data_IF_139150939164
#
_entry.id   IF_139150939164
#
_cell.length_a   1.000
_cell.length_b   1.000
_cell.length_c   1.000
_cell.angle_alpha   90.00
_cell.angle_beta   90.00
_cell.angle_gamma   90.00
#
_symmetry.space_group_name_H-M   'P 1'
#
loop_
_entity.id
_entity.type
_entity.pdbx_description
1 polymer ?
#
# COMPACT_ATOMS: atom_id res chain seq x y z
N UNK A 1 27.27 -10.14 2.56
CA UNK A 1 26.29 -9.80 2.00
C UNK A 1 25.44 -10.57 2.09
N UNK A 2 24.48 -11.07 2.87
CA UNK A 2 23.44 -12.26 2.73
C UNK A 2 22.26 -11.57 1.99
N UNK A 3 21.53 -12.29 1.63
CA UNK A 3 20.30 -12.13 0.84
C UNK A 3 19.11 -13.14 1.45
N UNK A 4 17.84 -12.16 1.97
CA UNK A 4 17.06 -13.37 1.87
C UNK A 4 16.21 -13.81 0.81
N UNK A 5 15.97 -14.52 0.80
CA UNK A 5 15.04 -15.45 -0.59
C UNK A 5 13.64 -16.06 -0.11
N UNK A 6 12.82 -15.21 -0.45
CA UNK A 6 11.68 -16.00 -0.30
C UNK A 6 10.81 -16.73 -1.48
N UNK A 7 10.51 -17.77 -1.32
CA UNK A 7 9.90 -18.58 -2.59
C UNK A 7 8.97 -19.30 -2.39
N UNK A 8 8.13 -19.40 -3.33
CA UNK A 8 6.87 -19.80 -3.14
C UNK A 8 5.78 -20.17 -2.47
N UNK A 9 6.23 -18.45 -2.37
CA UNK A 9 5.24 -18.54 -0.76
C UNK A 9 3.75 -17.85 -0.81
N UNK A 10 3.35 -18.98 -0.28
CA UNK A 10 1.65 -19.49 -0.08
C UNK A 10 0.70 -19.20 1.00
N UNK A 11 0.29 -17.98 1.99
CA UNK A 11 -0.43 -18.01 2.64
C UNK A 11 -1.88 -17.69 2.98
N UNK A 12 -2.87 -17.60 3.37
CA UNK A 12 -3.90 -17.75 3.75
C UNK A 12 -4.75 -17.64 5.58
N UNK A 13 -4.98 -16.75 6.21
CA UNK A 13 -6.52 -16.97 7.47
C UNK A 13 -6.92 -18.05 7.23
N UNK A 14 -7.21 -18.76 8.47
CA UNK A 14 -8.38 -19.75 8.60
C UNK A 14 -9.75 -19.26 8.33
N UNK A 15 -10.51 -20.19 7.40
CA UNK A 15 -11.64 -19.44 6.74
C UNK A 15 -12.02 -18.24 5.94
N UNK A 16 -10.87 -17.44 5.88
CA UNK A 16 -10.50 -17.10 4.04
C UNK A 16 -10.45 -17.77 2.98
N UNK A 17 -11.49 -17.93 1.97
CA UNK A 17 -11.87 -18.41 0.89
C UNK A 17 -9.97 -18.17 -0.22
N UNK A 18 -9.42 -16.81 -0.05
CA UNK A 18 -8.72 -16.16 -0.84
C UNK A 18 -7.72 -16.02 -0.07
N UNK A 19 -6.33 -16.47 -0.70
CA UNK A 19 -5.21 -16.52 -0.39
C UNK A 19 -4.52 -14.89 -0.11
N UNK A 20 -3.84 -14.57 0.95
CA UNK A 20 -3.11 -13.07 0.97
C UNK A 20 -1.90 -13.21 -0.02
N UNK A 21 -1.19 -14.25 0.22
CA UNK A 21 -0.34 -14.72 -0.86
C UNK A 21 -0.29 -15.94 -1.56
N UNK A 22 -0.26 -15.94 -2.88
CA UNK A 22 -0.23 -17.34 -3.70
C UNK A 22 0.97 -17.11 -4.66
N UNK A 23 1.88 -18.10 -4.11
CA UNK A 23 3.02 -18.64 -4.85
C UNK A 23 3.89 -17.28 -5.32
N UNK A 24 4.43 -16.36 -4.21
CA UNK A 24 4.82 -15.49 -4.43
C UNK A 24 6.58 -15.27 -4.00
N UNK A 25 7.45 -14.92 -5.04
CA UNK A 25 9.02 -15.24 -4.94
C UNK A 25 9.06 -14.01 -5.20
N UNK A 26 10.52 -13.53 -4.14
CA UNK A 26 11.09 -12.37 -4.25
C UNK A 26 12.31 -12.44 -3.28
N UNK A 27 13.73 -11.58 -3.85
CA UNK A 27 14.49 -11.53 -2.53
C UNK A 27 15.14 -10.09 -2.42
N UNK A 28 15.79 -9.89 -1.07
CA UNK A 28 16.31 -8.72 -1.09
C UNK A 28 17.69 -8.89 -0.25
N UNK A 29 18.52 -8.05 -0.29
CA UNK A 29 19.73 -8.09 0.43
C UNK A 29 19.82 -6.98 1.85
N UNK A 30 20.05 -7.86 2.56
CA UNK A 30 20.56 -7.68 4.38
C UNK A 30 20.64 -6.02 4.63
N UNK A 31 22.03 -5.12 3.42
CA UNK A 31 21.96 -4.17 3.09
C UNK A 31 21.06 -3.14 2.92
N UNK A 32 19.91 -3.53 2.56
CA UNK A 32 19.13 -2.54 1.83
C UNK A 32 18.33 -1.79 3.05
N UNK A 33 17.75 -0.65 2.79
CA UNK A 33 17.03 0.39 3.31
C UNK A 33 15.65 -0.29 2.56
N UNK A 34 14.82 -0.73 2.75
CA UNK A 34 13.73 -1.16 2.28
C UNK A 34 12.42 -0.70 2.71
N UNK A 35 11.83 -0.02 1.79
CA UNK A 35 10.38 0.73 2.24
C UNK A 35 9.53 -0.30 2.12
N UNK A 36 8.57 -0.91 2.71
CA UNK A 36 6.83 -1.98 2.42
C UNK A 36 6.11 -1.02 2.05
N UNK A 37 5.46 -0.92 0.94
CA UNK A 37 4.48 -0.25 0.22
C UNK A 37 3.38 -1.23 -0.34
N UNK A 38 2.01 -0.59 -0.29
CA UNK A 38 0.99 -1.16 -0.33
C UNK A 38 -0.28 -1.02 0.35
N UNK A 39 -1.45 -1.04 -0.40
CA UNK A 39 -3.15 -0.65 0.70
C UNK A 39 -2.80 -1.20 1.64
N UNK A 40 -3.60 -0.57 2.85
CA UNK A 40 -4.09 -1.07 3.63
C UNK A 40 -4.86 -2.55 3.97
N UNK A 41 -4.50 -3.26 4.62
CA UNK A 41 -5.22 -4.57 4.10
C UNK A 41 -4.25 -5.86 3.12
N UNK A 42 -3.23 -5.21 2.52
CA UNK A 42 -3.22 -5.88 1.76
C UNK A 42 -2.22 -7.08 2.13
N UNK A 43 -1.64 -7.16 3.01
CA UNK A 43 -1.20 -8.09 3.76
C UNK A 43 0.63 -7.76 4.40
N UNK A 44 1.27 -6.05 4.36
CA UNK A 44 2.38 -5.70 4.66
C UNK A 44 2.22 -6.11 6.80
N UNK A 45 1.61 -6.28 7.20
CA UNK A 45 2.04 -6.86 8.69
C UNK A 45 1.92 -8.00 8.45
N UNK A 46 1.01 -8.94 7.80
CA UNK A 46 0.94 -10.50 7.41
C UNK A 46 2.63 -10.84 7.14
N UNK A 47 2.88 -9.88 5.87
CA UNK A 47 4.65 -10.75 5.59
C UNK A 47 5.44 -10.31 6.85
N UNK A 48 5.18 -8.92 7.77
CA UNK A 48 6.47 -9.42 9.27
C UNK A 48 5.85 -10.58 10.03
N UNK A 49 4.83 -10.75 10.29
CA UNK A 49 4.25 -12.42 11.26
C UNK A 49 5.32 -13.29 10.58
N UNK A 50 4.99 -13.58 8.80
CA UNK A 50 5.90 -15.02 7.93
C UNK A 50 6.86 -15.00 8.64
N UNK A 51 7.76 -13.54 8.36
CA UNK A 51 9.52 -13.19 8.36
C UNK A 51 9.89 -13.50 9.99
N UNK A 52 8.83 -13.58 10.58
CA UNK A 52 8.96 -13.73 12.17
C UNK A 52 8.60 -15.55 12.40
N UNK A 53 8.54 -16.04 11.82
CA UNK A 53 7.50 -17.36 11.67
C UNK A 53 6.73 -17.57 12.44
N UNK A 54 5.88 -16.05 12.81
CA UNK A 54 4.76 -16.41 14.21
C UNK A 54 3.66 -17.03 13.29
N UNK A 55 3.50 -17.35 11.95
CA UNK A 55 2.14 -17.97 11.09
C UNK A 55 2.78 -19.20 10.40
N UNK A 56 2.39 -20.05 10.37
CA UNK A 56 2.38 -21.11 9.28
C UNK A 56 2.49 -20.72 7.72
N UNK A 57 3.24 -21.10 6.89
CA UNK A 57 2.97 -21.13 5.26
C UNK A 57 3.27 -21.85 4.50
N UNK A 58 2.99 -22.00 3.44
CA UNK A 58 3.29 -22.98 2.18
C UNK A 58 4.94 -22.00 1.31
N UNK A 59 6.06 -23.12 1.30
CA UNK A 59 7.28 -22.29 0.41
C UNK A 59 8.32 -22.24 1.17
N UNK A 60 9.16 -21.59 0.88
CA UNK A 60 10.38 -21.17 1.61
C UNK A 60 10.88 -19.95 1.89
N UNK A 61 11.50 -19.54 3.05
CA UNK A 61 12.25 -18.65 3.44
C UNK A 61 13.81 -18.78 4.02
N UNK A 62 14.45 -18.27 3.19
CA UNK A 62 15.80 -18.68 3.35
C UNK A 62 16.35 -17.10 3.84
N UNK A 63 17.18 -17.13 5.35
CA UNK A 63 17.69 -16.22 5.86
C UNK A 63 19.14 -16.70 6.75
N UNK A 64 20.23 -15.74 6.28
CA UNK A 64 21.06 -16.04 7.34
C UNK A 64 21.14 -15.17 8.72
N UNK A 65 20.35 -14.40 8.86
CA UNK A 65 20.23 -13.12 9.74
C UNK A 65 19.19 -13.12 10.55
N UNK A 66 19.29 -12.94 12.12
CA UNK A 66 17.92 -12.55 12.87
C UNK A 66 17.24 -11.58 12.48
N UNK A 67 15.55 -11.75 11.84
CA UNK A 67 14.65 -10.91 12.49
C UNK A 67 13.99 -10.54 13.40
N UNK A 68 14.13 -8.63 13.79
CA UNK A 68 13.52 -8.41 14.76
C UNK A 68 12.64 -6.80 14.69
N UNK A 69 11.53 -7.63 15.65
CA UNK A 69 10.86 -6.60 15.36
C UNK A 69 10.56 -5.15 16.17
N UNK A 70 10.28 -4.28 15.58
CA UNK A 70 9.76 -3.23 16.27
C UNK A 70 8.14 -2.43 15.57
N UNK A 71 8.10 -2.21 17.29
CA UNK A 71 8.05 -2.42 18.13
C UNK A 71 7.82 -3.90 18.66
N UNK A 72 9.05 -3.84 19.75
CA UNK A 72 9.23 -5.21 20.68
C UNK A 72 7.91 -5.42 21.15
N UNK A 73 7.97 -6.89 21.98
CA UNK A 73 6.46 -6.65 22.98
C UNK A 73 7.46 -6.59 23.97
N UNK A 74 7.04 -5.58 24.92
CA UNK A 74 7.14 -5.26 26.01
C UNK A 74 6.21 -5.71 27.47
N UNK A 75 6.48 -6.86 27.91
CA UNK A 75 5.63 -6.91 29.26
C UNK A 75 4.93 -5.95 29.92
N UNK A 76 6.27 -5.39 30.78
CA UNK A 76 6.31 -4.36 31.60
C UNK A 76 6.62 -3.16 31.65
N UNK A 77 5.57 -2.29 31.66
CA UNK A 77 6.39 -0.96 30.71
C UNK A 77 6.46 0.57 32.59
N UNK A 78 6.52 -0.46 33.38
CA UNK A 78 6.82 0.12 35.02
C UNK A 78 8.52 -0.13 35.06
N UNK A 79 9.27 -0.74 34.10
CA UNK A 79 10.65 -0.65 34.36
C UNK A 79 11.37 0.48 33.97
N UNK A 80 12.48 0.56 34.49
CA UNK A 80 13.39 1.76 33.75
C UNK A 80 13.94 1.16 31.96
N UNK A 81 14.28 2.33 31.52
CA UNK A 81 14.60 1.76 30.08
C UNK A 81 15.96 1.08 29.77
N UNK A 82 16.78 1.86 30.93
CA UNK A 82 18.11 0.74 31.14
C UNK A 82 17.72 -0.29 31.44
N UNK A 83 16.63 -1.36 32.37
CA UNK A 83 16.60 -2.27 32.63
C UNK A 83 15.80 -3.25 31.01
N UNK A 84 14.97 -2.59 30.36
CA UNK A 84 14.56 -3.03 29.05
C UNK A 84 15.46 -3.15 28.22
N UNK A 85 16.56 -2.66 28.37
CA UNK A 85 17.83 -2.50 27.42
C UNK A 85 18.50 -3.99 27.65
N UNK A 86 18.62 -4.28 29.16
CA UNK A 86 19.25 -5.58 29.12
C UNK A 86 18.33 -6.61 29.31
N UNK A 87 17.02 -6.27 29.08
CA UNK A 87 16.12 -7.47 28.66
C UNK A 87 16.05 -7.75 27.35
N UNK A 88 16.07 -6.83 26.62
CA UNK A 88 15.98 -6.79 24.86
C UNK A 88 17.06 -7.55 24.66
N UNK A 89 18.15 -7.11 25.01
CA UNK A 89 19.63 -6.99 24.63
C UNK A 89 20.46 -7.58 25.40
N UNK A 90 21.22 -8.60 25.05
CA UNK A 90 21.82 -9.64 25.86
C UNK A 90 23.22 -8.75 26.12
N UNK A 91 23.60 -8.12 25.18
CA UNK A 91 25.15 -7.60 25.21
C UNK A 91 24.98 -6.14 26.26
N UNK A 92 26.08 -6.36 27.17
CA UNK A 92 26.32 -5.37 28.72
C UNK A 92 26.77 -4.01 27.49
N UNK A 93 27.09 -3.93 26.37
CA UNK A 93 28.20 -2.56 26.21
C UNK A 93 27.57 -1.33 26.37
N UNK A 94 26.76 -0.95 27.44
CA UNK A 94 25.98 0.38 27.54
C UNK A 94 26.35 1.43 26.84
N UNK A 95 27.55 1.59 26.37
CA UNK A 95 28.05 2.93 25.49
C UNK A 95 27.37 2.64 24.14
N UNK A 96 27.47 1.60 23.53
CA UNK A 96 26.62 1.42 22.73
C UNK A 96 25.14 2.43 22.59
N UNK A 97 24.42 1.60 23.73
CA UNK A 97 23.29 2.65 23.29
C UNK A 97 23.18 3.75 23.83
N UNK A 98 24.30 4.48 24.68
CA UNK A 98 24.10 5.93 24.35
C UNK A 98 24.46 6.45 23.56
N UNK A 99 25.48 6.12 22.63
CA UNK A 99 25.63 6.57 21.16
C UNK A 99 24.48 6.84 20.30
N UNK A 100 23.68 5.49 20.59
CA UNK A 100 22.56 5.51 19.66
C UNK A 100 21.29 6.49 20.58
N UNK A 101 21.56 6.91 21.72
CA UNK A 101 20.57 7.80 21.61
C UNK A 101 21.17 9.06 21.48
N UNK A 102 22.47 9.34 21.98
CA UNK A 102 22.68 10.74 21.35
C UNK A 102 22.63 10.96 19.72
N UNK A 103 22.53 9.72 18.94
CA UNK A 103 21.96 10.13 17.27
C UNK A 103 20.56 10.51 17.15
N UNK A 104 19.59 9.81 18.22
CA UNK A 104 18.53 9.88 17.87
C UNK A 104 17.85 11.41 19.38
N UNK A 105 19.25 11.98 19.84
CA UNK A 105 18.51 13.50 20.19
C UNK A 105 17.42 13.26 21.53
N UNK A 106 18.27 12.03 22.43
CA UNK A 106 17.83 11.74 23.30
C UNK A 106 18.27 12.24 24.49
N UNK A 107 17.82 12.81 25.54
CA UNK A 107 19.12 12.75 26.81
C UNK A 107 19.09 11.61 27.83
N UNK A 108 20.56 11.45 27.66
CA UNK A 108 20.65 9.71 28.61
C UNK A 108 20.21 9.58 29.77
N UNK A 109 19.36 10.51 31.00
CA UNK A 109 19.23 10.65 31.80
C UNK A 109 17.55 9.80 31.94
N UNK A 110 17.07 10.29 30.38
CA UNK A 110 15.85 9.66 30.13
C UNK A 110 15.67 8.07 30.61
N UNK A 111 16.56 7.36 30.39
CA UNK A 111 16.91 5.76 30.25
C UNK A 111 16.81 5.38 31.53
N UNK A 112 16.72 5.86 32.19
CA UNK A 112 16.85 5.78 34.39
C UNK A 112 15.17 5.99 35.17
N UNK A 113 14.25 7.07 33.93
CA UNK A 113 12.62 6.64 33.96
C UNK A 113 12.35 5.34 34.25
N UNK A 114 11.46 5.52 34.69
CA UNK A 114 10.25 4.44 33.99
C UNK A 114 9.75 4.97 32.57
N UNK A 115 9.38 3.70 32.02
CA UNK A 115 9.30 3.41 30.62
C UNK A 115 7.75 4.60 30.40
N UNK A 116 6.90 4.26 31.22
CA UNK A 116 5.72 4.35 31.23
C UNK A 116 5.53 5.74 31.21
N UNK A 117 6.66 6.82 31.74
CA UNK A 117 6.51 8.26 32.20
C UNK A 117 6.82 8.93 30.96
N UNK A 118 7.80 8.45 29.91
CA UNK A 118 8.02 8.86 28.97
C UNK A 118 6.62 8.86 28.25
N UNK A 119 7.22 10.36 27.01
CA UNK A 119 6.11 10.51 26.28
C UNK A 119 6.51 9.44 25.14
N UNK A 120 5.27 8.96 24.38
CA UNK A 120 5.09 8.20 23.13
C UNK A 120 6.95 8.18 21.92
N UNK A 121 7.05 9.43 21.89
CA UNK A 121 8.07 9.85 21.07
C UNK A 121 9.18 9.60 21.76
N UNK A 122 9.15 9.48 22.86
CA UNK A 122 10.75 9.29 23.46
C UNK A 122 10.97 7.96 23.57
N UNK A 123 9.12 7.10 24.07
CA UNK A 123 9.94 5.63 23.95
C UNK A 123 9.88 5.03 22.89
N UNK A 124 9.34 5.67 21.56
CA UNK A 124 9.84 5.16 20.34
C UNK A 124 11.14 5.24 19.38
N UNK A 125 11.55 6.44 19.88
CA UNK A 125 12.87 6.78 19.90
C UNK A 125 14.35 5.84 20.24
N UNK A 126 13.71 6.08 22.26
CA UNK A 126 14.51 5.37 23.20
C UNK A 126 14.16 3.26 22.89
N UNK A 127 13.72 2.79 22.36
CA UNK A 127 13.10 1.57 21.60
C UNK A 127 13.92 1.18 20.26
N UNK A 128 14.16 1.94 19.48
CA UNK A 128 14.85 2.09 18.37
C UNK A 128 16.39 2.25 18.81
N UNK A 129 16.94 3.06 19.52
CA UNK A 129 18.41 3.24 19.79
C UNK A 129 18.66 1.67 20.50
N UNK A 130 17.57 0.91 21.61
CA UNK A 130 17.98 -0.22 21.73
C UNK A 130 17.78 -1.18 20.71
N UNK A 131 17.06 -1.44 20.18
CA UNK A 131 17.16 -2.29 18.91
C UNK A 131 18.58 -2.05 17.82
N UNK A 132 18.96 -1.12 17.52
CA UNK A 132 19.66 -0.52 16.62
C UNK A 132 21.36 -1.13 17.41
N UNK A 133 21.29 -1.40 18.92
CA UNK A 133 22.39 -1.76 19.30
C UNK A 133 23.58 -3.20 18.59
N UNK A 134 22.10 -4.28 18.45
CA UNK A 134 21.87 -5.58 17.87
C UNK A 134 22.86 -5.52 16.75
N UNK A 135 24.14 -6.10 16.79
CA UNK A 135 24.69 -5.87 15.55
C UNK A 135 24.00 -6.91 14.20
N UNK A 136 24.13 -7.86 14.69
CA UNK A 136 23.65 -9.34 13.79
C UNK A 136 22.19 -9.38 13.48
N UNK A 137 21.37 -8.08 13.75
CA UNK A 137 19.75 -8.40 13.64
C UNK A 137 19.28 -7.19 12.24
N UNK A 138 18.39 -8.06 11.60
CA UNK A 138 17.30 -7.43 10.49
C UNK A 138 16.20 -6.82 11.32
N UNK A 139 16.54 -5.09 11.00
CA UNK A 139 14.97 -5.16 12.03
C UNK A 139 14.16 -4.14 10.50
N UNK A 140 12.71 -5.05 11.35
CA UNK A 140 11.46 -4.90 11.08
C UNK A 140 10.15 -4.18 11.78
N UNK A 141 10.25 -2.73 11.14
CA UNK A 141 9.67 -1.60 11.39
C UNK A 141 8.62 -1.15 11.23
N UNK A 142 7.62 -1.34 12.34
CA UNK A 142 6.19 -0.89 11.45
C UNK A 142 5.53 0.35 12.44
N UNK A 143 5.65 1.04 11.37
CA UNK A 143 4.39 2.16 11.72
C UNK A 143 5.52 3.30 13.01
N UNK A 144 7.02 3.83 12.78
CA UNK A 144 7.73 4.55 14.09
C UNK A 144 7.52 5.85 14.06
N UNK A 145 6.85 6.42 13.01
CA UNK A 145 6.30 8.04 13.07
C UNK A 145 4.82 8.29 13.81
N UNK A 146 3.95 6.94 14.16
CA UNK A 146 2.50 7.33 14.66
C UNK A 146 3.15 8.21 16.17
N UNK A 147 3.95 8.16 16.98
CA UNK A 147 3.68 9.37 18.23
C UNK A 147 4.72 10.36 17.54
N UNK A 148 5.49 10.20 16.39
CA UNK A 148 6.18 11.75 16.58
C UNK A 148 5.78 12.22 15.88
N UNK A 149 6.37 14.17 16.69
CA UNK A 149 5.97 15.11 15.64
C UNK A 149 7.12 15.25 14.66
N UNK A 150 6.58 16.20 13.76
CA UNK A 150 7.67 16.86 12.61
C UNK A 150 9.18 17.09 12.79
N UNK A 151 9.37 17.57 14.01
CA UNK A 151 11.18 17.38 14.45
C UNK A 151 11.46 15.87 14.72
N UNK A 152 10.89 15.01 15.40
CA UNK A 152 10.80 14.25 15.78
C UNK A 152 11.11 12.85 14.21
N UNK A 153 9.93 12.95 13.91
CA UNK A 153 10.49 12.50 12.31
C UNK A 153 11.45 12.79 11.36
N UNK A 154 12.01 14.14 11.43
CA UNK A 154 13.16 14.49 10.53
C UNK A 154 14.39 13.85 11.46
N UNK A 155 14.48 13.84 13.01
CA UNK A 155 15.53 13.25 13.70
C UNK A 155 16.00 11.66 13.26
N UNK A 156 14.28 10.73 12.96
CA UNK A 156 14.53 9.52 13.41
C UNK A 156 14.91 9.31 11.62
N UNK A 157 14.51 9.69 10.36
CA UNK A 157 14.59 9.54 9.45
C UNK A 157 15.90 10.19 9.14
N UNK A 158 16.71 10.80 9.76
CA UNK A 158 18.20 10.79 9.15
C UNK A 158 18.87 10.18 9.94
N UNK A 159 18.31 9.23 11.21
CA UNK A 159 19.19 8.58 11.49
C UNK A 159 18.67 6.95 10.99
N UNK A 160 18.12 6.75 10.75
CA UNK A 160 17.68 5.75 10.11
C UNK A 160 18.52 5.33 8.76
N UNK A 161 18.39 6.45 7.92
CA UNK A 161 19.61 6.85 6.76
C UNK A 161 20.68 6.49 7.24
N UNK A 162 21.60 6.59 8.28
CA UNK A 162 22.99 6.49 8.65
C UNK A 162 22.83 5.03 9.30
N UNK A 163 21.83 4.04 9.37
CA UNK A 163 22.03 2.73 9.34
C UNK A 163 22.06 1.62 8.50
N UNK A 164 22.92 0.71 8.63
CA UNK A 164 22.56 -0.90 8.16
C UNK A 164 21.00 -1.21 7.30
N UNK A 165 21.10 -2.22 6.68
CA UNK A 165 19.53 -2.30 6.06
C UNK A 165 18.49 -2.70 7.17
N UNK A 166 17.50 -2.46 6.80
CA UNK A 166 16.07 -2.63 7.43
C UNK A 166 15.19 -2.98 6.46
N UNK A 167 13.74 -3.21 7.09
CA UNK A 167 12.14 -3.62 6.45
C UNK A 167 11.42 -2.06 7.20
N UNK A 168 11.17 -1.64 6.54
CA UNK A 168 10.28 -0.17 6.92
C UNK A 168 8.48 -0.45 6.31
N UNK A 169 7.96 -0.26 7.38
CA UNK A 169 6.27 0.14 7.09
C UNK A 169 6.06 1.50 7.41
N UNK A 170 6.12 2.30 6.57
CA UNK A 170 5.41 3.53 6.91
C UNK A 170 4.17 4.32 6.09
N UNK A 171 2.83 5.16 6.85
CA UNK A 171 2.41 6.01 5.70
C UNK A 171 3.09 7.47 5.25
N UNK A 172 4.07 7.76 5.92
CA UNK A 172 4.32 8.78 5.60
C UNK A 172 5.46 8.71 4.64
N UNK A 173 5.17 9.51 3.96
CA UNK A 173 5.92 9.71 2.30
C UNK A 173 7.38 10.46 2.97
N UNK A 174 7.24 11.57 3.05
CA UNK A 174 8.47 12.30 3.61
C UNK A 174 9.66 11.72 3.97
N UNK A 175 9.04 11.21 4.97
CA UNK A 175 9.86 10.17 6.00
C UNK A 175 10.19 8.83 5.35
N UNK A 176 9.75 8.08 4.09
CA UNK A 176 9.95 6.95 3.46
C UNK A 176 11.24 7.69 2.79
N UNK A 177 11.14 8.56 1.96
CA UNK A 177 12.28 9.50 1.04
C UNK A 177 12.75 9.69 1.79
N UNK A 178 13.34 10.68 2.92
CA UNK A 178 14.67 9.93 3.66
C UNK A 178 15.47 9.58 4.20
N UNK A 179 14.89 8.07 4.06
CA UNK A 179 15.44 6.97 5.18
C UNK A 179 15.89 5.84 3.96
N UNK A 180 14.66 5.26 2.70
CA UNK A 180 14.81 4.37 2.15
C UNK A 180 15.56 4.23 0.75
N UNK A 181 16.57 3.23 0.22
CA UNK A 181 17.18 3.19 -1.07
C UNK A 181 16.71 1.95 -2.02
N UNK A 182 15.66 1.16 -1.44
CA UNK A 182 15.05 0.23 -1.94
C UNK A 182 13.01 0.41 -1.56
N UNK A 183 12.42 0.08 -2.32
CA UNK A 183 10.95 -0.47 -2.20
C UNK A 183 10.56 -1.54 -2.56
N UNK A 184 9.74 -2.16 -1.71
CA UNK A 184 8.80 -4.10 -2.06
C UNK A 184 7.66 -3.00 -1.92
N UNK A 185 6.72 -3.26 -3.13
CA UNK A 185 5.57 -3.03 -3.29
C UNK A 185 4.70 -4.50 -3.41
N UNK A 186 4.05 -4.45 -2.56
CA UNK A 186 2.69 -5.56 -2.33
C UNK A 186 1.43 -5.28 -2.87
N UNK A 187 1.15 -5.76 -4.52
CA UNK A 187 0.16 -5.61 -5.47
C UNK A 187 -1.07 -6.44 -5.38
N UNK A 188 -1.77 -6.80 -5.63
CA UNK A 188 -2.42 -7.94 -5.70
C UNK A 188 -2.20 -9.40 -6.00
N UNK A 189 -1.39 -9.50 -7.02
CA UNK A 189 -0.95 -10.97 -7.72
C UNK A 189 0.53 -10.23 -7.42
N UNK A 190 1.33 -9.78 -7.23
CA UNK A 190 2.79 -9.79 -7.40
C UNK A 190 3.61 -8.94 -6.24
N UNK A 191 4.51 -9.39 -5.85
CA UNK A 191 5.35 -7.99 -5.06
C UNK A 191 6.25 -7.94 -5.88
N UNK A 192 6.38 -6.24 -6.18
CA UNK A 192 7.55 -6.02 -6.93
C UNK A 192 9.03 -5.62 -5.89
N UNK A 193 10.14 -5.35 -6.39
CA UNK A 193 11.28 -5.17 -5.73
C UNK A 193 11.96 -4.05 -7.12
N UNK A 194 12.24 -2.64 -6.37
CA UNK A 194 12.86 -2.04 -7.07
C UNK A 194 13.66 -0.80 -6.29
N UNK A 195 14.68 -0.50 -6.92
CA UNK A 195 15.80 0.36 -6.27
C UNK A 195 15.13 2.08 -6.52
N UNK A 196 15.68 2.59 -5.38
CA UNK A 196 15.13 3.71 -5.40
C UNK A 196 14.54 4.51 -3.89
N UNK A 197 14.38 5.59 -3.74
CA UNK A 197 13.13 6.08 -3.06
C UNK A 197 11.98 5.91 -2.71
N UNK A 198 10.95 6.44 -2.14
CA UNK A 198 9.39 5.98 -2.10
C UNK A 198 9.28 7.11 -3.84
N UNK A 199 9.42 8.28 -3.47
CA UNK A 199 9.21 9.19 -4.93
C UNK A 199 9.38 8.63 -6.33
N UNK A 200 10.46 8.28 -6.65
CA UNK A 200 11.24 7.78 -7.76
C UNK A 200 10.19 6.29 -8.07
N UNK A 201 9.58 5.49 -7.14
CA UNK A 201 8.89 4.39 -7.28
C UNK A 201 7.17 4.50 -7.84
N UNK A 202 7.34 5.66 -7.08
CA UNK A 202 5.57 6.35 -7.31
C UNK A 202 5.51 7.41 -8.63
N UNK A 203 6.79 7.70 -9.02
CA UNK A 203 6.37 8.24 -10.07
C UNK A 203 6.32 7.09 -11.46
N UNK A 204 7.61 6.32 -11.19
CA UNK A 204 6.99 4.65 -12.57
C UNK A 204 6.21 4.30 -12.36
N UNK A 205 5.11 4.08 -10.57
CA UNK A 205 3.66 3.48 -10.58
C UNK A 205 3.15 4.47 -11.51
N UNK A 206 2.86 5.47 -11.46
CA UNK A 206 2.24 6.65 -11.70
C UNK A 206 2.14 6.30 -13.22
N UNK A 207 3.52 6.48 -14.03
CA UNK A 207 3.77 6.06 -15.54
C UNK A 207 2.87 4.92 -16.27
N UNK A 208 3.50 3.47 -15.17
CA UNK A 208 2.92 2.58 -15.49
C UNK A 208 1.65 2.26 -15.45
N UNK A 209 1.23 2.72 -14.33
CA UNK A 209 -0.51 2.84 -14.79
C UNK A 209 -1.12 4.05 -16.32
N UNK A 210 -0.52 4.77 -15.92
CA UNK A 210 -0.84 5.27 -17.69
C UNK A 210 -0.80 4.89 -18.57
N UNK A 211 0.40 4.25 -18.82
CA UNK A 211 0.15 3.84 -19.78
C UNK A 211 -0.40 1.97 -20.05
N UNK A 212 -1.11 1.22 -18.73
CA UNK A 212 -1.63 0.13 -18.45
C UNK A 212 -2.95 0.79 -18.98
N UNK A 213 -3.39 2.10 -18.40
CA UNK A 213 -4.76 2.91 -18.98
C UNK A 213 -4.92 3.06 -20.45
N UNK A 214 -3.89 3.91 -21.00
CA UNK A 214 -4.31 4.00 -22.75
C UNK A 214 -4.03 2.39 -23.38
N UNK A 215 -3.42 1.88 -22.83
CA UNK A 215 -3.61 0.12 -23.32
C UNK A 215 -5.41 0.06 -23.24
N UNK A 216 -5.81 -0.63 -22.20
CA UNK A 216 -6.95 -0.57 -21.94
C UNK A 216 -8.13 -0.12 -22.51
N UNK A 217 -7.85 1.66 -22.95
CA UNK A 217 -8.77 2.09 -23.62
C UNK A 217 -8.64 1.89 -25.39
N UNK A 218 -7.52 1.33 -25.52
CA UNK A 218 -7.10 0.95 -27.25
C UNK A 218 -7.95 -0.45 -27.34
N UNK A 219 -7.59 -1.25 -26.22
CA UNK A 219 -8.31 -2.61 -26.28
C UNK A 219 -9.85 -2.48 -26.04
N UNK A 220 -10.30 -1.88 -25.50
CA UNK A 220 -11.69 -1.31 -25.57
C UNK A 220 -12.43 -0.97 -26.56
N UNK A 221 -11.76 -0.24 -27.22
CA UNK A 221 -12.09 0.10 -28.43
C UNK A 221 -11.98 -1.09 -29.69
N UNK A 222 -10.70 -1.64 -30.00
CA UNK A 222 -10.62 -2.72 -30.51
C UNK A 222 -11.93 -3.67 -30.53
N UNK A 223 -12.16 -4.12 -29.18
CA UNK A 223 -13.15 -5.04 -28.79
C UNK A 223 -14.96 -4.54 -29.19
N UNK A 224 -14.67 -3.25 -28.71
CA UNK A 224 -16.45 -2.80 -29.46
C UNK A 224 -16.10 -3.05 -31.08
N UNK A 225 -14.76 -2.20 -32.07
CA UNK A 225 -15.30 -2.49 -33.18
C UNK A 225 -15.21 -3.91 -33.93
N UNK A 226 -14.47 -4.62 -33.23
CA UNK A 226 -14.93 -6.18 -33.58
C UNK A 226 -16.36 -6.86 -32.86
N UNK A 227 -16.71 -6.73 -32.23
CA UNK A 227 -17.92 -6.41 -31.51
C UNK A 227 -19.48 -6.05 -32.41
N UNK A 228 -19.22 -4.81 -32.48
CA UNK A 228 -19.89 -4.64 -34.21
C UNK A 228 -19.73 -5.09 -35.40
N UNK A 229 -18.61 -5.64 -36.11
CA UNK A 229 -18.76 -6.04 -36.85
C UNK A 229 -18.96 -7.64 -37.02
N UNK A 230 -18.71 -7.91 -36.50
CA UNK A 230 -19.36 -9.60 -35.55
C UNK A 230 -21.33 -9.42 -35.49
N UNK A 231 -21.65 -8.52 -35.32
CA UNK A 231 -22.69 -7.72 -35.72
C UNK A 231 -23.41 -7.24 -36.62
N UNK A 232 -22.86 -6.89 -37.45
CA UNK A 232 -23.17 -6.56 -38.63
C UNK A 232 -23.08 -7.84 -39.54
N UNK A 233 -22.23 -8.80 -39.50
CA UNK A 233 -21.94 -9.67 -40.44
C UNK A 233 -22.92 -10.72 -39.74
N UNK A 234 -24.00 -10.78 -38.45
CA UNK A 234 -24.50 -11.77 -38.32
C UNK A 234 -25.53 -11.02 -39.03
N UNK A 235 -26.60 -9.80 -38.70
CA UNK A 235 -27.27 -9.51 -39.40
C UNK A 235 -27.62 -9.49 -40.94
N UNK A 236 -26.36 -9.62 -41.50
CA UNK A 236 -25.96 -10.13 -42.88
C UNK A 236 -26.29 -11.38 -43.49
N UNK A 237 -26.06 -12.07 -42.24
CA UNK A 237 -26.35 -13.45 -42.45
C UNK A 237 -27.74 -14.57 -42.79
N UNK A 238 -28.50 -13.12 -41.71
CA UNK A 238 -29.74 -13.70 -41.36
C UNK A 238 -30.84 -13.07 -42.38
N UNK A 239 -30.08 -12.02 -42.77
CA UNK A 239 -30.53 -11.48 -44.24
C UNK A 239 -31.08 -11.69 -45.39
N UNK A 240 -29.42 -12.63 -45.55
CA UNK A 240 -29.45 -13.53 -46.73
C UNK A 240 -29.80 -15.33 -46.84
N UNK A 241 -30.21 -15.55 -45.46
CA UNK A 241 -31.25 -16.88 -44.78
C UNK A 241 -32.45 -16.14 -44.90
N UNK A 242 -33.14 -15.15 -44.86
CA UNK A 242 -34.75 -14.30 -45.09
C UNK A 242 -34.76 -14.25 -46.41
N UNK A 243 -33.63 -14.34 -47.45
CA UNK A 243 -33.79 -13.91 -49.15
C UNK A 243 -34.19 -15.42 -49.19
N UNK A 244 -33.59 -16.87 -49.12
CA UNK A 244 -33.88 -18.24 -49.27
C UNK A 244 -35.19 -18.23 -49.10
N UNK A 245 -36.45 -17.85 -48.40
CA UNK A 245 -37.68 -18.18 -48.32
C UNK A 245 -38.56 -17.28 -48.74
N UNK A 246 -38.26 -15.91 -49.60
CA UNK A 246 -39.14 -15.07 -50.26
C UNK A 246 -38.79 -13.97 -51.47
N UNK A 247 -38.83 -14.77 -52.50
CA UNK A 247 -38.84 -13.98 -53.73
C UNK A 247 -39.92 -14.75 -54.66
N UNK A 248 -40.80 -15.00 -55.22
CA UNK A 248 -41.50 -15.52 -55.95
C UNK A 248 -41.23 -14.19 -56.89
N UNK A 249 -40.21 -14.49 -57.72
CA UNK A 249 -39.99 -13.78 -59.38
C UNK A 249 -41.11 -14.25 -60.18
N UNK A 250 -41.68 -13.75 -60.83
CA UNK A 250 -42.70 -14.40 -62.28
C UNK A 250 -41.78 -14.27 -63.06
N UNK A 251 -42.08 -16.10 -63.58
CA UNK A 251 -41.42 -16.39 -64.65
C UNK A 251 -40.23 -17.47 -64.83
N UNK A 252 -39.00 -17.58 -64.01
CA UNK A 252 -38.00 -18.64 -64.45
C UNK A 252 -37.95 -19.24 -62.98
N UNK A 253 -38.09 -20.60 -63.12
CA UNK A 253 -37.93 -21.70 -61.80
C UNK A 253 -36.56 -21.70 -61.08
N UNK A 254 -36.11 -20.75 -60.51
CA UNK A 254 -34.40 -20.66 -59.87
C UNK A 254 -34.21 -22.07 -59.76
N UNK A 255 -32.75 -22.40 -60.18
CA UNK A 255 -31.90 -23.82 -59.71
C UNK A 255 -31.78 -23.97 -58.61
N UNK A 256 -32.67 -24.44 -57.45
CA UNK A 256 -32.48 -24.81 -56.20
C UNK A 256 -31.38 -25.22 -55.23
N UNK A 257 -30.68 -26.21 -56.50
CA UNK A 257 -29.48 -26.51 -56.19
C UNK A 257 -28.21 -25.86 -55.94
N UNK A 258 -28.47 -24.63 -57.28
CA UNK A 258 -27.05 -23.66 -57.02
C UNK A 258 -27.14 -22.85 -56.13
N UNK A 259 -28.33 -22.69 -55.53
CA UNK A 259 -28.66 -21.33 -54.64
C UNK A 259 -28.07 -21.65 -53.22
N UNK A 260 -28.68 -22.75 -53.33
CA UNK A 260 -28.73 -24.35 -51.43
C UNK A 260 -27.14 -23.97 -51.65
N UNK A 261 -26.57 -24.55 -52.64
CA UNK A 261 -24.94 -24.67 -53.03
C UNK A 261 -24.40 -23.59 -52.33
N UNK A 262 -24.98 -22.16 -53.30
CA UNK A 262 -23.91 -20.64 -52.90
C UNK A 262 -24.34 -20.20 -51.29
N UNK A 263 -25.27 -20.42 -51.29
CA UNK A 263 -26.08 -19.82 -49.62
C UNK A 263 -25.32 -20.82 -48.40
N UNK A 264 -25.14 -22.42 -48.36
CA UNK A 264 -24.30 -23.12 -47.76
C UNK A 264 -22.80 -22.28 -47.41
N UNK A 265 -22.17 -22.20 -48.78
CA UNK A 265 -20.38 -21.91 -48.87
C UNK A 265 -20.93 -20.31 -47.92
N UNK A 266 -21.45 -19.57 -48.41
CA UNK A 266 -21.56 -17.74 -47.59
C UNK A 266 -22.09 -18.38 -46.52
N UNK A 267 -22.78 -19.37 -45.45
CA UNK A 267 -23.13 -19.40 -44.23
C UNK A 267 -22.40 -20.36 -43.78
N UNK A 268 -21.23 -21.38 -44.34
CA UNK A 268 -20.12 -21.64 -43.64
C UNK A 268 -18.94 -20.63 -43.92
N UNK A 269 -18.83 -19.31 -44.48
CA UNK A 269 -17.54 -18.60 -44.52
C UNK A 269 -18.23 -17.44 -43.13
N UNK A 270 -19.36 -16.94 -43.57
CA UNK A 270 -20.29 -16.13 -42.04
C UNK A 270 -19.49 -17.09 -40.70
N UNK A 271 -20.09 -18.09 -40.89
CA UNK A 271 -19.95 -18.75 -39.15
C UNK A 271 -18.70 -18.79 -39.43
N UNK A 272 -17.30 -19.25 -39.98
CA UNK A 272 -15.88 -18.85 -40.02
C UNK A 272 -15.48 -17.60 -39.30
N UNK A 273 -16.02 -16.72 -39.96
CA UNK A 273 -15.61 -14.99 -39.08
C UNK A 273 -16.39 -14.88 -38.25
N UNK A 274 -17.48 -15.52 -37.88
CA UNK A 274 -17.70 -14.99 -36.56
C UNK A 274 -17.18 -15.67 -34.92
N UNK A 275 -16.58 -16.68 -35.61
CA UNK A 275 -15.33 -17.92 -34.45
C UNK A 275 -14.00 -17.10 -34.70
N UNK A 276 -13.68 -16.76 -35.58
CA UNK A 276 -12.44 -15.68 -35.67
C UNK A 276 -12.93 -14.63 -34.94
N UNK A 277 -13.61 -14.47 -34.87
CA UNK A 277 -13.52 -12.85 -34.83
C UNK A 277 -14.18 -13.06 -33.25
N UNK A 278 -14.62 -13.82 -32.87
CA UNK A 278 -15.71 -14.41 -31.17
C UNK A 278 -13.88 -14.65 -30.41
N UNK A 279 -13.33 -15.21 -30.99
CA UNK A 279 -11.89 -16.23 -30.51
C UNK A 279 -10.73 -14.34 -30.52
N UNK A 280 -11.12 -13.74 -31.27
CA UNK A 280 -10.18 -12.31 -31.54
C UNK A 280 -10.73 -11.49 -30.04
N UNK A 281 -11.83 -11.87 -29.68
CA UNK A 281 -12.62 -11.16 -29.05
C UNK A 281 -12.00 -11.22 -27.33
N UNK A 282 -11.91 -12.64 -27.63
CA UNK A 282 -11.70 -13.07 -25.85
C UNK A 282 -10.08 -13.07 -25.99
N UNK A 283 -9.20 -13.67 -26.68
CA UNK A 283 -8.08 -13.26 -26.60
C UNK A 283 -7.87 -11.55 -26.06
N UNK A 284 -8.30 -10.22 -26.80
CA UNK A 284 -8.34 -9.48 -26.05
C UNK A 284 -9.02 -8.91 -24.77
N UNK A 285 -9.63 -9.65 -24.22
CA UNK A 285 -10.47 -9.66 -23.12
C UNK A 285 -9.76 -10.05 -22.03
N UNK A 286 -8.90 -11.40 -22.52
CA UNK A 286 -8.16 -11.75 -21.71
C UNK A 286 -6.63 -10.81 -21.53
N UNK A 287 -6.81 -10.19 -22.49
CA UNK A 287 -5.19 -8.62 -22.38
C UNK A 287 -5.87 -7.67 -21.50
N UNK A 288 -7.19 -7.82 -21.46
CA UNK A 288 -7.32 -5.93 -19.99
C UNK A 288 -7.01 -6.22 -19.15
N UNK A 289 -6.31 -5.32 -18.54
CA UNK A 289 -5.94 -5.65 -16.86
C UNK A 289 -6.40 -4.74 -16.22
N UNK A 290 -6.03 -5.63 -14.93
CA UNK A 290 -7.36 -5.30 -13.72
C UNK A 290 -6.42 -3.60 -13.47
N UNK A 291 -7.05 -2.84 -13.63
CA UNK A 291 -6.34 -1.79 -13.56
C UNK A 291 -6.94 -1.23 -11.67
N UNK A 292 -6.20 -0.69 -10.97
CA UNK A 292 -7.25 -0.69 -9.73
C UNK A 292 -7.14 1.06 -9.46
N UNK A 293 -8.58 1.77 -10.27
CA UNK A 293 -9.09 2.17 -9.89
C UNK A 293 -9.13 3.58 -8.77
N UNK A 294 -8.44 4.26 -8.13
CA UNK A 294 -8.64 5.06 -6.91
C UNK A 294 -10.51 5.77 -6.87
N UNK A 295 -10.70 5.47 -6.21
CA UNK A 295 -11.95 5.83 -5.98
C UNK A 295 -11.71 7.34 -4.59
N UNK A 296 -12.53 8.69 -5.59
CA UNK A 296 -12.29 9.77 -4.97
C UNK A 296 -13.23 9.80 -3.54
N UNK A 297 -12.45 9.71 -2.71
CA UNK A 297 -13.81 10.39 -1.38
C UNK A 297 -14.35 11.48 -1.86
N UNK A 298 -15.57 11.21 -1.78
CA UNK A 298 -16.22 12.28 -1.83
C UNK A 298 -16.86 12.83 -0.20
N UNK A 299 -16.55 13.67 -0.09
CA UNK A 299 -17.13 13.91 1.36
C UNK A 299 -18.61 14.99 0.99
N UNK A 300 -19.41 14.56 1.24
CA UNK A 300 -20.67 15.27 1.28
C UNK A 300 -20.90 15.83 2.60
N UNK A 301 -20.39 17.63 3.06
CA UNK A 301 -20.88 17.74 4.11
C UNK A 301 -22.17 18.57 4.28
N UNK A 302 -22.83 18.06 5.17
CA UNK A 302 -24.16 18.80 5.60
C UNK A 302 -23.88 20.07 5.80
N UNK A 303 -24.98 20.48 4.85
CA UNK A 303 -25.11 22.26 5.38
C UNK A 303 -25.98 22.54 6.55
N UNK A 304 -25.00 23.48 7.48
CA UNK A 304 -25.68 23.87 8.92
C UNK A 304 -25.88 25.24 8.39
N UNK A 305 -27.14 26.07 9.12
CA UNK A 305 -27.79 27.30 8.72
C UNK A 305 -26.69 28.32 9.53
N UNK A 306 -25.68 28.05 10.69
CA UNK A 306 -24.72 29.16 11.38
C UNK A 306 -23.51 29.40 10.55
N UNK A 307 -23.09 30.63 10.24
CA UNK A 307 -21.97 30.48 9.78
C UNK A 307 -20.93 32.09 10.72
N UNK A 308 -19.90 31.51 11.58
CA UNK A 308 -19.38 30.65 11.45
C UNK A 308 -19.76 29.23 12.03
N UNK A 309 -19.29 28.23 11.97
CA UNK A 309 -19.61 26.75 12.65
C UNK A 309 -18.95 26.73 14.19
N UNK A 310 -17.60 27.57 14.08
CA UNK A 310 -17.25 27.18 15.37
C UNK A 310 -16.64 28.81 15.80
N UNK A 311 -16.87 29.59 17.13
CA UNK A 311 -16.07 30.84 17.26
C UNK A 311 -15.77 30.52 18.93
N UNK A 312 -14.09 30.89 18.62
CA UNK A 312 -13.41 30.58 20.26
C UNK A 312 -13.05 31.99 20.40
N UNK A 313 -13.57 32.83 21.69
CA UNK A 313 -12.57 33.42 22.08
C UNK A 313 -12.16 33.53 23.50
N UNK A 314 -10.66 34.26 23.63
CA UNK A 314 -9.66 33.89 24.54
C UNK A 314 -9.98 32.94 25.47
N UNK A 315 -9.99 31.76 24.59
CA UNK A 315 -9.79 30.45 25.34
C UNK A 315 -8.56 29.93 25.96
N UNK A 316 -8.11 30.03 27.44
CA UNK A 316 -7.18 29.16 28.36
C UNK A 316 -7.45 27.97 28.55
N UNK A 317 -6.50 26.84 28.72
CA UNK A 317 -6.70 25.81 29.79
C UNK A 317 -5.85 25.53 30.14
N UNK A 318 -5.60 24.92 31.19
CA UNK A 318 -4.87 24.44 32.06
C UNK A 318 -5.00 23.23 32.70
N UNK A 319 -3.62 22.30 33.19
CA UNK A 319 -4.06 21.04 33.26
C UNK A 319 -2.75 21.09 34.99
N UNK A 320 -3.48 21.33 36.13
CA UNK A 320 -3.19 21.64 37.18
C UNK A 320 -2.71 22.79 37.35
N UNK A 321 -1.58 23.25 37.51
CA UNK A 321 -0.67 24.52 37.31
C UNK A 321 -0.47 24.84 36.18
N UNK A 322 -0.42 24.23 35.29
CA UNK A 322 0.33 24.34 34.03
C UNK A 322 -0.55 24.56 33.20
N UNK A 323 -0.72 25.72 32.96
CA UNK A 323 -1.04 26.79 31.30
C UNK A 323 -0.64 25.63 30.09
N UNK A 324 -1.49 25.08 29.12
CA UNK A 324 -1.73 24.67 28.03
C UNK A 324 -2.05 25.25 26.86
N UNK A 325 -3.08 26.16 26.99
CA UNK A 325 -3.48 27.19 26.52
C UNK A 325 -3.93 28.43 26.35
N UNK A 326 -3.45 29.48 26.20
CA UNK A 326 -3.35 30.75 26.25
C UNK A 326 -3.92 31.63 25.57
N UNK A 327 -5.05 32.18 25.21
CA UNK A 327 -5.61 33.38 25.24
C UNK A 327 -5.88 32.80 23.64
N UNK A 328 -6.46 31.91 23.60
CA UNK A 328 -6.86 31.59 21.64
C UNK A 328 -7.73 31.93 21.27
N UNK A 329 -7.90 32.66 20.42
CA UNK A 329 -9.05 32.51 19.50
C UNK A 329 -9.06 32.60 17.75
N UNK A 330 -10.31 32.03 17.47
CA UNK A 330 -10.32 31.55 16.10
C UNK A 330 -12.12 31.48 16.08
N UNK A 331 -11.96 31.30 14.27
CA UNK A 331 -13.45 31.11 13.51
C UNK A 331 -13.02 30.04 12.77
N UNK A 332 -14.12 29.23 12.57
CA UNK A 332 -14.02 28.20 11.80
C UNK A 332 -15.29 28.26 11.27
N UNK A 333 -15.53 28.72 9.45
CA UNK A 333 -16.42 28.85 8.93
C UNK A 333 -17.19 27.29 8.33
N UNK A 334 -18.21 27.46 7.64
CA UNK A 334 -18.77 26.22 6.62
C UNK A 334 -17.96 26.23 5.36
N UNK A 335 -17.06 24.90 5.50
CA UNK A 335 -16.07 24.34 3.78
C UNK A 335 -14.66 24.49 4.11
N UNK A 336 -14.73 25.70 5.22
CA UNK A 336 -13.02 25.41 5.96
C UNK A 336 -12.33 24.20 5.96
N UNK A 337 -10.97 23.77 5.33
CA UNK A 337 -10.01 22.85 6.05
C UNK A 337 -9.12 23.41 6.83
N UNK A 338 -9.11 23.14 7.98
CA UNK A 338 -8.48 23.48 9.14
C UNK A 338 -7.45 22.50 9.65
N UNK A 339 -6.05 22.50 9.75
CA UNK A 339 -4.97 22.07 10.25
C UNK A 339 -4.66 22.54 11.26
N UNK A 340 -4.15 21.88 12.25
CA UNK A 340 -3.87 21.72 13.81
C UNK A 340 -2.49 21.61 13.57
N UNK A 341 -1.08 22.81 13.84
CA UNK A 341 0.14 22.15 13.56
C UNK A 341 0.94 22.45 14.91
N UNK A 342 1.68 21.44 15.62
CA UNK A 342 2.75 22.07 17.30
C UNK A 342 3.68 20.96 17.26
N UNK A 343 4.34 20.91 18.29
CA UNK A 343 5.32 20.08 18.64
C UNK A 343 3.74 18.98 20.10
N UNK A 344 5.23 18.06 20.09
CA UNK A 344 4.04 17.36 21.39
C UNK A 344 4.06 18.10 22.68
N UNK A 345 2.61 17.04 23.26
CA UNK A 345 2.46 18.19 24.27
C UNK A 345 2.26 19.73 24.29
N UNK A 346 1.98 20.22 22.70
CA UNK A 346 1.59 21.30 22.71
C UNK A 346 0.15 22.21 23.29
N UNK A 347 -0.69 20.97 23.21
CA UNK A 347 -1.79 21.31 23.51
C UNK A 347 -3.17 20.89 22.39
N UNK A 348 -2.46 20.34 21.17
CA UNK A 348 -3.73 20.00 20.13
C UNK A 348 -4.57 19.03 20.54
N UNK A 349 -4.81 18.07 21.38
CA UNK A 349 -5.31 17.01 21.70
C UNK A 349 -6.36 17.87 22.24
N UNK A 350 -5.90 18.78 23.67
CA UNK A 350 -6.78 19.59 24.42
C UNK A 350 -7.65 20.74 23.59
N UNK A 351 -7.31 20.91 22.62
CA UNK A 351 -8.16 22.03 22.31
C UNK A 351 -9.33 21.44 21.41
N UNK A 352 -8.89 20.16 20.66
CA UNK A 352 -9.83 19.20 20.01
C UNK A 352 -11.06 18.87 20.94
N UNK A 353 -10.39 18.90 22.76
CA UNK A 353 -11.46 18.06 23.44
C UNK A 353 -12.34 18.84 24.13
N UNK A 354 -11.94 19.88 23.98
CA UNK A 354 -13.32 21.58 24.36
C UNK A 354 -14.24 21.82 23.51
#
# INVERSE_FOLDING_TARGET
MSAITIENLTFSYYGYVKPIFENVSFSFDTNWKIGLIGRNGIGKSTLFKLLLNQETYQGKISKDVEFIKFPPNIIDTSKLGIELYKELISDEEEWKLFRELNLLNIDENLIYREFEMLSKGEQTKILLAILFTKEDGFLLIDEPTNHLDMDGRKVVSEYLKNKKGFLLISHDRDFLDGCINHVISINRNSIDVQSGNFTSWYENKVMKDRFEISQNEKLRKDIKRLKEAARQSKIWSDKIENTKNGVKVSGVKPDKGHIGHQSAKMMKKSKNLENRQNKAIEEKQNLLKDIETKESLLLHPLHHHKNPLISVGDLSSYYGEKQILNNLSFEIKQGDIVAIYGSNGSGKSTLIKI
#
